data_IF_331572584827
#
_entry.id   IF_331572584827
#
_cell.length_a   1.000
_cell.length_b   1.000
_cell.length_c   1.000
_cell.angle_alpha   90.00
_cell.angle_beta   90.00
_cell.angle_gamma   90.00
#
_symmetry.space_group_name_H-M   'P 1'
#
loop_
_entity.id
_entity.type
_entity.pdbx_description
1 polymer ?
#
# COMPACT_ATOMS: atom_id res chain seq x y z
N UNK A 1 -10.58 19.41 -1.37
CA UNK A 1 -12.40 19.62 -1.84
C UNK A 1 -12.16 17.88 -1.42
N UNK A 2 -12.89 17.57 -0.78
CA UNK A 2 -13.04 15.95 -1.24
C UNK A 2 -14.24 15.92 -1.70
N UNK A 3 -14.18 15.30 -3.48
CA UNK A 3 -14.93 15.03 -4.18
C UNK A 3 -15.23 13.91 -4.29
N UNK A 4 -17.15 13.50 -3.98
CA UNK A 4 -17.96 13.10 -3.90
C UNK A 4 -18.12 12.42 -5.21
N UNK A 5 -17.93 11.58 -5.77
CA UNK A 5 -18.23 10.74 -6.78
C UNK A 5 -19.95 10.18 -6.77
N UNK A 6 -20.28 10.48 -7.67
CA UNK A 6 -21.90 9.40 -7.90
C UNK A 6 -21.80 8.31 -8.22
N UNK A 7 -22.97 7.48 -7.90
CA UNK A 7 -22.71 6.09 -8.20
C UNK A 7 -22.13 5.43 -9.28
N UNK A 8 -22.97 6.16 -10.50
CA UNK A 8 -22.47 6.25 -11.82
C UNK A 8 -21.36 6.30 -12.44
N UNK A 9 -20.92 7.28 -11.29
CA UNK A 9 -19.03 7.59 -11.72
C UNK A 9 -18.36 6.69 -11.26
N UNK A 10 -18.78 6.24 -9.55
CA UNK A 10 -18.07 5.58 -8.88
C UNK A 10 -17.80 4.08 -10.15
N UNK A 11 -18.66 3.68 -10.54
CA UNK A 11 -18.57 2.34 -11.30
C UNK A 11 -17.98 2.69 -12.85
N UNK A 12 -17.81 3.64 -12.75
CA UNK A 12 -17.25 3.80 -14.06
C UNK A 12 -15.37 3.73 -13.98
N UNK A 13 -15.48 4.69 -12.74
CA UNK A 13 -13.95 4.60 -12.59
C UNK A 13 -13.87 3.14 -11.73
N UNK A 14 -14.28 2.39 -11.52
CA UNK A 14 -13.62 1.32 -10.55
C UNK A 14 -13.64 0.45 -11.84
N UNK A 15 -14.42 0.41 -13.14
CA UNK A 15 -14.43 -0.13 -14.20
C UNK A 15 -13.28 0.14 -14.68
N UNK A 16 -12.52 1.53 -15.11
CA UNK A 16 -11.63 2.03 -15.42
C UNK A 16 -10.14 1.23 -14.70
N UNK A 17 -10.36 1.54 -13.44
CA UNK A 17 -9.25 0.97 -12.52
C UNK A 17 -9.03 -0.28 -12.79
N UNK A 18 -9.92 -1.26 -12.70
CA UNK A 18 -9.55 -3.17 -12.51
C UNK A 18 -9.66 -3.45 -13.84
N UNK A 19 -10.11 -3.02 -15.03
CA UNK A 19 -9.81 -3.75 -16.42
C UNK A 19 -9.12 -3.07 -17.10
N UNK A 20 -8.18 -1.73 -16.84
CA UNK A 20 -7.43 -0.61 -17.50
C UNK A 20 -8.21 -0.30 -18.83
N UNK A 21 -9.33 -0.33 -19.30
CA UNK A 21 -10.24 -0.26 -20.28
C UNK A 21 -10.53 1.17 -20.15
N UNK A 22 -9.69 1.80 -21.52
CA UNK A 22 -10.10 3.18 -21.75
C UNK A 22 -11.89 3.15 -22.44
N UNK A 23 -13.34 3.32 -21.92
CA UNK A 23 -14.21 3.13 -22.73
C UNK A 23 -14.35 4.24 -23.61
N UNK A 24 -15.14 3.86 -24.51
CA UNK A 24 -15.50 5.06 -25.38
C UNK A 24 -16.87 6.16 -24.86
N UNK A 25 -16.41 7.34 -24.72
CA UNK A 25 -17.68 8.18 -24.06
C UNK A 25 -19.03 7.57 -24.22
N UNK A 26 -19.53 7.44 -25.28
CA UNK A 26 -21.11 7.31 -25.76
C UNK A 26 -21.51 5.72 -25.32
N UNK A 27 -20.28 4.67 -25.00
CA UNK A 27 -20.04 3.72 -24.86
C UNK A 27 -20.37 2.57 -22.89
N UNK A 28 -19.80 3.81 -22.25
CA UNK A 28 -19.90 4.02 -20.90
C UNK A 28 -21.09 2.75 -20.41
N UNK A 29 -20.37 1.78 -19.64
CA UNK A 29 -21.49 1.11 -18.92
C UNK A 29 -21.25 1.03 -17.11
N UNK A 30 -22.32 1.92 -16.12
CA UNK A 30 -23.84 2.30 -16.60
C UNK A 30 -23.58 3.72 -17.64
N UNK A 31 -24.63 3.86 -18.77
CA UNK A 31 -24.25 5.43 -19.77
C UNK A 31 -24.05 6.60 -18.85
N UNK A 32 -22.86 7.69 -18.75
CA UNK A 32 -22.46 8.22 -17.84
C UNK A 32 -23.08 9.57 -18.58
N UNK A 33 -24.13 10.21 -18.20
CA UNK A 33 -24.37 11.24 -18.60
C UNK A 33 -23.51 12.66 -18.70
N UNK A 34 -23.16 13.62 -19.50
CA UNK A 34 -22.94 14.86 -20.17
C UNK A 34 -21.90 15.77 -18.59
N UNK A 35 -23.38 16.18 -17.76
CA UNK A 35 -22.79 16.63 -16.73
C UNK A 35 -22.16 15.65 -15.75
N UNK A 36 -22.01 14.70 -15.60
CA UNK A 36 -21.43 13.73 -14.13
C UNK A 36 -20.16 13.78 -15.08
N UNK A 37 -19.65 13.49 -16.60
CA UNK A 37 -18.26 13.65 -17.08
C UNK A 37 -17.69 14.79 -17.36
N UNK A 38 -17.79 16.04 -18.05
CA UNK A 38 -17.54 16.96 -17.17
C UNK A 38 -17.17 17.31 -16.08
N UNK A 39 -18.13 17.05 -14.99
CA UNK A 39 -17.52 17.42 -13.43
C UNK A 39 -15.85 16.60 -13.35
N UNK A 40 -16.22 15.34 -13.78
CA UNK A 40 -15.01 14.33 -13.87
C UNK A 40 -13.78 14.76 -14.39
N UNK A 41 -13.95 15.68 -15.64
CA UNK A 41 -12.91 16.30 -16.44
C UNK A 41 -12.44 17.93 -15.73
N UNK A 42 -13.20 18.53 -15.25
CA UNK A 42 -13.07 19.75 -14.53
C UNK A 42 -12.39 19.39 -13.51
N UNK A 43 -12.52 18.29 -12.50
CA UNK A 43 -11.56 17.83 -11.49
C UNK A 43 -10.18 17.14 -11.83
N UNK A 44 -10.32 16.74 -13.37
CA UNK A 44 -9.12 16.04 -13.62
C UNK A 44 -8.84 14.80 -12.97
N UNK A 45 -9.61 14.28 -12.72
CA UNK A 45 -9.92 12.62 -12.82
C UNK A 45 -9.62 11.74 -13.92
N UNK A 46 -10.20 12.31 -15.37
CA UNK A 46 -9.98 11.63 -16.17
C UNK A 46 -10.11 12.78 -17.57
N UNK A 47 -9.20 12.05 -18.48
CA UNK A 47 -9.38 12.67 -19.53
C UNK A 47 -9.58 12.37 -20.99
N UNK A 48 -10.59 13.10 -21.53
CA UNK A 48 -11.26 12.42 -23.28
C UNK A 48 -9.92 12.40 -24.26
N UNK A 49 -9.34 11.32 -24.11
CA UNK A 49 -8.48 11.45 -25.53
C UNK A 49 -8.82 10.37 -26.93
N UNK A 50 -8.05 11.39 -27.88
CA UNK A 50 -8.51 10.38 -29.02
C UNK A 50 -7.91 8.74 -29.42
N UNK A 51 -8.91 8.30 -30.46
CA UNK A 51 -8.81 6.49 -30.89
C UNK A 51 -7.04 6.08 -30.78
N UNK A 52 -6.58 6.93 -31.41
CA UNK A 52 -5.16 6.34 -31.50
C UNK A 52 -4.67 6.64 -30.32
N UNK A 53 -4.54 7.40 -29.51
CA UNK A 53 -3.96 7.75 -28.04
C UNK A 53 -4.22 6.21 -27.39
N UNK A 54 -5.61 6.22 -27.63
CA UNK A 54 -6.41 4.64 -26.49
C UNK A 54 -5.65 3.46 -27.20
N UNK A 55 -5.21 3.55 -28.52
CA UNK A 55 -4.60 2.36 -29.00
C UNK A 55 -3.03 2.39 -28.83
N UNK A 56 -2.50 3.45 -28.48
CA UNK A 56 -1.18 3.44 -27.93
C UNK A 56 -0.86 2.92 -26.64
N UNK A 57 -1.76 2.97 -26.11
CA UNK A 57 -2.01 3.00 -24.13
C UNK A 57 -2.17 1.84 -24.03
N UNK A 58 -2.52 1.16 -25.31
CA UNK A 58 -2.98 -0.62 -25.53
C UNK A 58 -4.08 -1.00 -24.88
N UNK A 59 -5.15 -0.26 -24.83
CA UNK A 59 -6.27 -0.32 -24.12
C UNK A 59 -7.18 -0.49 -25.33
N UNK A 60 -7.03 -0.96 -26.37
CA UNK A 60 -7.71 -1.19 -27.72
C UNK A 60 -7.26 -1.23 -29.02
N UNK A 61 -7.85 -2.75 -29.31
CA UNK A 61 -7.24 -3.09 -30.40
C UNK A 61 -7.12 -1.87 -31.62
N UNK A 62 -6.47 -2.00 -32.33
CA UNK A 62 -6.40 -1.48 -33.91
C UNK A 62 -6.76 -0.12 -34.23
N UNK A 63 -6.63 0.86 -34.29
CA UNK A 63 -7.60 2.02 -34.79
C UNK A 63 -8.54 1.92 -36.18
N UNK A 64 -9.60 2.40 -35.91
CA UNK A 64 -10.40 2.24 -37.12
C UNK A 64 -9.96 3.33 -37.69
N UNK A 65 -9.87 3.46 -38.97
CA UNK A 65 -9.30 4.66 -39.88
C UNK A 65 -10.49 5.52 -39.98
N UNK A 66 -10.49 7.01 -39.73
CA UNK A 66 -11.56 7.98 -39.71
C UNK A 66 -12.64 7.87 -38.35
N UNK A 67 -12.40 7.59 -37.38
CA UNK A 67 -13.31 7.86 -36.22
C UNK A 67 -13.09 9.25 -35.64
N UNK A 68 -13.64 9.71 -35.41
CA UNK A 68 -13.91 10.75 -34.40
C UNK A 68 -14.71 10.53 -32.86
N UNK A 69 -14.20 9.29 -32.35
CA UNK A 69 -14.56 8.92 -31.20
C UNK A 69 -13.88 9.12 -30.34
N UNK A 70 -14.27 9.21 -29.10
CA UNK A 70 -13.75 9.81 -28.28
C UNK A 70 -13.44 8.88 -26.65
N UNK A 71 -12.03 8.60 -26.27
CA UNK A 71 -12.43 7.58 -25.24
C UNK A 71 -12.30 8.44 -24.06
N UNK A 72 -12.18 7.55 -23.39
CA UNK A 72 -11.95 8.35 -21.55
C UNK A 72 -10.77 7.45 -20.75
N UNK A 73 -10.01 8.09 -20.61
CA UNK A 73 -8.44 7.41 -19.86
C UNK A 73 -8.45 8.35 -18.64
N UNK A 74 -8.03 7.45 -17.79
CA UNK A 74 -7.56 8.25 -16.16
C UNK A 74 -6.08 8.80 -16.14
N UNK A 75 -6.35 9.69 -15.68
CA UNK A 75 -5.18 11.09 -15.43
C UNK A 75 -4.24 10.04 -14.45
N UNK A 76 -3.19 10.70 -14.15
CA UNK A 76 -2.27 10.42 -12.93
C UNK A 76 -2.71 10.78 -11.63
N UNK A 77 -3.57 12.22 -11.49
CA UNK A 77 -4.86 12.33 -10.66
C UNK A 77 -5.69 11.65 -10.29
N UNK A 78 -6.11 11.08 -11.47
CA UNK A 78 -7.30 10.38 -10.73
C UNK A 78 -7.12 8.65 -10.17
N UNK A 79 -5.61 8.28 -11.03
CA UNK A 79 -5.09 7.38 -10.03
C UNK A 79 -4.92 7.85 -8.57
N UNK A 80 -4.15 8.54 -8.67
CA UNK A 80 -3.81 8.71 -6.80
C UNK A 80 -4.72 9.02 -6.17
N UNK A 81 -5.71 9.80 -6.65
CA UNK A 81 -7.33 9.95 -6.08
C UNK A 81 -8.43 8.78 -5.27
N UNK A 82 -8.17 7.67 -6.83
CA UNK A 82 -8.43 7.03 -5.85
C UNK A 82 -7.63 5.34 -5.44
N UNK A 83 -6.83 5.61 -5.33
CA UNK A 83 -5.73 5.08 -4.47
C UNK A 83 -6.37 5.35 -2.68
N UNK A 84 -6.40 7.03 -2.97
CA UNK A 84 -6.49 7.18 -1.83
C UNK A 84 -8.34 7.65 -0.83
N UNK A 85 -8.97 7.33 -1.81
CA UNK A 85 -10.23 7.36 -1.72
C UNK A 85 -10.99 6.34 -1.97
N UNK A 86 -10.77 5.03 -2.22
CA UNK A 86 -11.44 3.69 -2.28
C UNK A 86 -13.07 3.54 -2.01
N UNK A 87 -12.86 3.93 -0.44
CA UNK A 87 -14.14 4.32 0.26
C UNK A 87 -15.58 5.02 -0.14
N UNK A 88 -14.73 6.55 -0.56
CA UNK A 88 -16.04 6.86 -1.64
C UNK A 88 -16.39 6.67 -2.76
N UNK A 89 -15.67 5.53 -3.41
CA UNK A 89 -16.21 4.58 -4.02
C UNK A 89 -17.13 3.57 -4.21
N UNK A 90 -17.57 3.30 -2.70
CA UNK A 90 -17.99 2.04 -2.15
C UNK A 90 -19.69 2.64 -1.63
N UNK A 91 -20.12 3.31 -2.62
CA UNK A 91 -21.24 4.00 -2.86
C UNK A 91 -22.68 2.56 -2.03
N UNK A 92 -24.11 2.64 -1.02
CA UNK A 92 -24.41 1.73 -1.06
C UNK A 92 -25.38 0.83 -1.78
N UNK A 93 -25.33 1.86 -3.09
CA UNK A 93 -26.24 1.32 -3.91
C UNK A 93 -25.42 0.97 -4.98
N UNK A 94 -23.87 1.04 -5.11
CA UNK A 94 -22.98 0.42 -6.26
C UNK A 94 -23.58 -0.99 -6.54
N UNK A 95 -24.02 -1.41 -7.47
CA UNK A 95 -24.58 -2.65 -8.32
C UNK A 95 -23.21 -2.69 -9.24
N UNK A 96 -22.10 -3.46 -8.91
CA UNK A 96 -20.85 -3.44 -9.57
C UNK A 96 -21.01 -4.35 -10.84
N UNK A 97 -20.50 -4.47 -12.14
CA UNK A 97 -20.61 -5.16 -13.37
C UNK A 97 -19.92 -6.41 -13.30
N UNK A 98 -20.35 -7.94 -13.22
CA UNK A 98 -18.97 -8.84 -13.36
C UNK A 98 -17.81 -8.56 -14.12
N UNK A 99 -17.82 -7.82 -15.30
CA UNK A 99 -15.98 -7.34 -15.46
C UNK A 99 -15.68 -6.67 -14.27
N UNK A 100 -15.69 -5.13 -13.98
CA UNK A 100 -14.45 -5.02 -12.71
C UNK A 100 -14.60 -5.90 -11.88
N UNK A 101 -15.10 -6.60 -11.18
CA UNK A 101 -15.59 -7.39 -10.04
C UNK A 101 -14.50 -8.94 -10.64
N UNK A 102 -14.59 -9.01 -11.66
CA UNK A 102 -13.10 -10.12 -12.33
C UNK A 102 -12.25 -9.38 -12.26
N UNK A 103 -11.62 -8.58 -12.97
CA UNK A 103 -10.37 -7.58 -12.74
C UNK A 103 -9.85 -7.40 -11.15
N UNK A 104 -10.56 -7.05 -10.83
CA UNK A 104 -9.87 -7.18 -8.99
C UNK A 104 -9.81 -8.18 -8.64
N UNK A 105 -10.71 -9.07 -8.69
CA UNK A 105 -9.99 -10.64 -8.07
C UNK A 105 -9.01 -11.16 -8.75
N UNK A 106 -8.46 -11.02 -10.34
CA UNK A 106 -7.42 -11.31 -10.72
C UNK A 106 -6.26 -10.33 -10.55
N UNK A 107 -6.60 -9.26 -10.13
CA UNK A 107 -5.22 -8.36 -9.54
C UNK A 107 -4.67 -9.13 -8.47
N UNK A 108 -6.16 -8.52 -7.59
CA UNK A 108 -5.77 -9.43 -6.49
C UNK A 108 -4.78 -10.97 -5.92
N UNK A 109 -5.52 -11.51 -6.99
CA UNK A 109 -4.83 -13.30 -7.62
C UNK A 109 -3.55 -12.82 -7.77
N UNK A 110 -2.94 -11.71 -8.28
CA UNK A 110 -2.02 -11.59 -9.40
C UNK A 110 -0.85 -11.47 -8.22
N UNK A 111 -1.38 -10.05 -7.20
CA UNK A 111 -0.60 -9.51 -5.81
C UNK A 111 -0.39 -10.39 -5.01
N UNK A 112 -1.59 -11.09 -4.42
CA UNK A 112 -1.20 -12.52 -3.29
C UNK A 112 0.01 -13.39 -3.62
N UNK A 113 -0.36 -13.89 -5.28
CA UNK A 113 1.01 -14.78 -5.79
C UNK A 113 2.15 -14.22 -6.04
N UNK A 114 1.96 -12.71 -6.23
CA UNK A 114 3.73 -11.94 -5.93
C UNK A 114 4.51 -12.02 -4.45
N UNK A 115 3.23 -11.72 -3.71
CA UNK A 115 4.02 -11.72 -2.42
C UNK A 115 3.65 -13.07 -1.29
N UNK A 116 3.24 -13.94 -1.96
CA UNK A 116 3.27 -15.35 -1.43
C UNK A 116 2.24 -15.41 0.01
N UNK A 117 1.48 -14.68 -0.39
CA UNK A 117 0.00 -14.14 0.24
C UNK A 117 -1.03 -14.99 0.42
N UNK A 118 -1.74 -15.76 1.41
CA UNK A 118 -2.66 -16.49 1.41
C UNK A 118 -3.95 -15.41 1.49
N UNK A 119 -5.18 -16.07 0.41
CA UNK A 119 -6.40 -15.45 0.50
C UNK A 119 -7.05 -15.30 1.98
N UNK A 120 -6.78 -16.55 2.77
CA UNK A 120 -6.70 -16.43 4.41
C UNK A 120 -6.27 -15.23 4.84
N UNK A 121 -4.87 -15.34 4.37
CA UNK A 121 -4.02 -14.20 5.69
C UNK A 121 -4.91 -12.90 4.99
N UNK A 122 -4.61 -12.75 3.67
CA UNK A 122 -5.69 -10.96 3.49
C UNK A 122 -6.89 -11.02 3.96
N UNK A 123 -7.77 -11.64 3.75
CA UNK A 123 -9.04 -11.81 4.08
C UNK A 123 -9.26 -11.77 5.32
N UNK A 124 -8.48 -12.45 6.47
CA UNK A 124 -8.68 -12.44 7.87
C UNK A 124 -8.80 -10.90 8.07
N UNK A 125 -9.77 -10.43 8.77
CA UNK A 125 -9.51 -9.30 9.12
C UNK A 125 -8.01 -9.14 10.50
N UNK A 126 -7.67 -8.04 10.40
CA UNK A 126 -5.77 -8.39 11.35
C UNK A 126 -6.53 -9.15 12.55
N UNK A 127 -6.36 -10.31 12.59
CA UNK A 127 -6.57 -10.96 13.79
C UNK A 127 -6.67 -10.20 14.95
N UNK A 128 -7.45 -10.28 15.63
CA UNK A 128 -7.28 -10.14 16.94
C UNK A 128 -6.02 -10.84 17.47
N UNK A 129 -5.05 -11.13 16.72
CA UNK A 129 -4.23 -11.32 17.80
C UNK A 129 -3.46 -10.51 18.66
N UNK A 130 -3.47 -10.54 20.11
CA UNK A 130 -2.90 -10.00 21.27
C UNK A 130 -2.43 -8.82 21.04
N UNK A 131 -2.73 -7.34 21.74
CA UNK A 131 -2.30 -6.34 21.69
C UNK A 131 -1.08 -6.34 20.57
N UNK A 132 -1.44 -5.37 19.68
CA UNK A 132 -0.07 -5.34 18.53
C UNK A 132 0.96 -6.16 18.89
N UNK A 133 0.99 -7.23 17.89
CA UNK A 133 2.03 -8.28 18.49
C UNK A 133 3.33 -7.48 18.17
N UNK A 134 4.37 -8.05 19.45
CA UNK A 134 5.04 -7.37 19.60
C UNK A 134 6.15 -6.93 18.60
N UNK A 135 6.45 -7.67 18.05
CA UNK A 135 7.28 -7.61 16.26
C UNK A 135 6.21 -6.52 15.96
N UNK A 136 5.29 -5.92 15.27
CA UNK A 136 4.84 -4.09 14.83
C UNK A 136 4.87 -3.57 15.75
N UNK A 137 5.11 -4.00 17.28
CA UNK A 137 5.93 -2.53 18.12
C UNK A 137 6.97 -2.18 17.92
N UNK A 138 8.17 -3.15 17.66
CA UNK A 138 9.51 -3.11 17.37
C UNK A 138 9.23 -2.38 16.20
N UNK A 139 8.82 -2.85 15.29
CA UNK A 139 8.57 -2.10 13.53
C UNK A 139 8.76 -0.29 13.74
N UNK A 140 7.66 -0.58 14.41
CA UNK A 140 6.99 0.94 14.29
C UNK A 140 7.86 2.20 14.93
N UNK A 141 8.42 1.25 16.14
CA UNK A 141 9.58 2.04 17.54
C UNK A 141 10.78 2.29 16.53
N UNK A 142 11.49 1.17 15.96
CA UNK A 142 12.49 1.31 15.03
C UNK A 142 12.34 2.77 14.35
N UNK A 143 11.10 2.07 13.28
CA UNK A 143 11.16 3.49 12.01
C UNK A 143 10.72 5.00 12.79
N UNK A 144 10.33 5.19 13.57
CA UNK A 144 10.04 6.03 15.10
C UNK A 144 11.40 6.95 15.21
N UNK A 145 12.48 6.03 15.61
CA UNK A 145 13.81 6.19 16.19
C UNK A 145 14.53 6.26 15.00
N UNK A 146 14.70 5.96 13.98
CA UNK A 146 15.26 5.64 12.21
C UNK A 146 14.98 7.33 11.87
N UNK A 147 14.10 7.81 12.25
CA UNK A 147 13.25 8.95 11.58
C UNK A 147 12.66 8.84 10.48
N UNK A 148 11.68 7.77 10.09
CA UNK A 148 11.30 7.07 9.06
C UNK A 148 12.00 6.66 7.57
N UNK A 149 13.33 6.55 8.56
CA UNK A 149 14.16 5.60 7.37
C UNK A 149 14.43 4.04 7.52
N UNK A 150 14.21 3.15 6.50
CA UNK A 150 14.59 2.10 6.77
C UNK A 150 16.15 2.21 6.39
N UNK A 151 16.99 0.63 6.62
CA UNK A 151 18.27 0.92 6.73
C UNK A 151 19.37 1.77 7.27
N UNK A 152 18.50 2.05 8.46
CA UNK A 152 19.43 2.97 9.58
C UNK A 152 19.93 2.04 10.49
N UNK A 153 21.00 2.28 10.93
CA UNK A 153 21.70 1.42 12.33
C UNK A 153 20.60 2.27 13.35
N UNK A 154 19.86 1.47 14.20
CA UNK A 154 19.30 1.89 15.49
C UNK A 154 19.69 2.02 16.75
N UNK A 155 20.20 2.79 17.71
CA UNK A 155 20.72 2.17 19.32
C UNK A 155 19.26 1.16 19.65
N UNK A 156 19.70 0.38 20.35
CA UNK A 156 18.65 -0.40 21.41
C UNK A 156 18.41 0.02 22.31
N UNK A 157 19.20 0.45 23.18
CA UNK A 157 18.52 2.04 24.24
C UNK A 157 17.44 2.69 23.95
N UNK A 158 17.32 3.35 22.26
CA UNK A 158 16.42 4.09 22.32
C UNK A 158 15.17 3.83 21.37
N UNK A 159 15.43 2.29 20.86
CA UNK A 159 13.99 1.21 20.78
C UNK A 159 13.60 0.93 22.12
N UNK A 160 14.21 0.47 22.81
CA UNK A 160 13.57 0.29 24.27
C UNK A 160 12.96 1.49 25.32
N UNK A 161 13.86 3.01 24.88
CA UNK A 161 13.08 3.69 25.58
C UNK A 161 11.35 4.30 24.42
N UNK A 162 11.50 3.84 23.38
CA UNK A 162 10.35 3.86 22.32
C UNK A 162 8.91 3.29 22.88
N UNK A 163 9.53 2.12 23.52
CA UNK A 163 8.77 0.65 24.31
C UNK A 163 8.67 0.68 25.73
N UNK A 164 8.61 1.58 26.28
CA UNK A 164 8.38 1.46 27.64
C UNK A 164 7.06 0.59 28.29
N UNK A 165 5.99 0.13 27.65
CA UNK A 165 5.36 -0.91 28.20
C UNK A 165 5.65 -2.57 27.76
N UNK A 166 6.56 -2.77 26.90
CA UNK A 166 7.08 -4.04 26.75
C UNK A 166 7.53 -4.36 27.95
N UNK A 167 7.67 -5.64 28.38
CA UNK A 167 8.74 -6.40 29.47
C UNK A 167 9.98 -6.63 28.45
N UNK A 168 11.24 -6.05 29.30
CA UNK A 168 12.52 -6.69 28.59
C UNK A 168 12.95 -8.18 27.88
N UNK A 169 12.45 -9.26 29.57
CA UNK A 169 12.61 -10.79 28.63
C UNK A 169 11.53 -10.68 27.34
N UNK A 170 10.66 -10.19 26.95
CA UNK A 170 9.27 -10.22 25.71
C UNK A 170 10.02 -9.59 24.96
N UNK A 171 10.61 -8.52 24.96
CA UNK A 171 11.53 -7.30 23.79
C UNK A 171 12.56 -8.40 23.28
N UNK A 172 13.33 -9.23 24.18
CA UNK A 172 14.77 -9.54 23.46
C UNK A 172 14.09 -11.28 22.70
N UNK A 173 13.54 -11.67 23.55
CA UNK A 173 13.47 -12.86 23.06
C UNK A 173 12.46 -12.86 21.36
N UNK A 174 11.45 -11.59 21.20
CA UNK A 174 11.02 -11.92 20.06
C UNK A 174 11.99 -10.95 18.89
N UNK A 175 12.80 -9.66 19.37
CA UNK A 175 14.54 -9.41 18.45
C UNK A 175 15.09 -10.82 17.94
N UNK A 176 15.17 -11.44 19.21
CA UNK A 176 15.81 -12.90 18.57
C UNK A 176 15.27 -13.72 17.75
N UNK A 177 14.03 -13.60 17.69
CA UNK A 177 13.49 -14.46 16.82
C UNK A 177 12.99 -13.97 15.34
N UNK A 178 13.19 -12.48 15.59
CA UNK A 178 12.48 -11.69 14.26
C UNK A 178 14.19 -11.58 13.48
N UNK A 179 15.42 -11.64 14.30
CA UNK A 179 16.54 -12.34 14.07
C UNK A 179 16.86 -13.39 12.80
N UNK A 180 16.27 -14.35 14.14
CA UNK A 180 16.43 -16.25 13.04
C UNK A 180 15.45 -15.82 12.03
N UNK A 181 14.35 -15.53 11.99
CA UNK A 181 13.92 -15.11 10.70
C UNK A 181 13.97 -14.41 9.38
N UNK A 182 15.18 -13.65 9.97
CA UNK A 182 16.17 -12.84 8.53
C UNK A 182 15.56 -10.97 9.10
N UNK A 183 14.69 -11.23 9.43
CA UNK A 183 13.51 -9.67 9.47
C UNK A 183 14.42 -8.14 9.75
N UNK A 184 15.34 -9.02 10.50
CA UNK A 184 15.84 -7.33 11.56
C UNK A 184 18.23 -8.36 11.72
N UNK A 185 18.94 -7.51 11.90
CA UNK A 185 20.24 -7.79 12.27
C UNK A 185 20.62 -7.02 13.62
N UNK A 186 21.08 -7.63 14.17
CA UNK A 186 21.88 -7.11 15.89
C UNK A 186 22.91 -7.11 15.30
N UNK A 187 23.56 -6.27 15.82
CA UNK A 187 25.02 -6.02 15.53
C UNK A 187 25.60 -5.63 16.94
N UNK A 188 26.62 -5.50 16.86
CA UNK A 188 27.89 -4.88 18.28
C UNK A 188 27.82 -3.03 17.48
N UNK A 189 28.20 -3.06 18.59
CA UNK A 189 28.39 -1.16 18.56
C UNK A 189 29.94 -1.24 18.00
N UNK A 190 30.55 -0.52 17.32
CA UNK A 190 31.51 -1.01 16.02
C UNK A 190 32.79 -0.30 16.83
N UNK A 191 32.20 0.99 17.56
CA UNK A 191 32.94 1.94 18.67
C UNK A 191 32.40 2.26 20.00
N UNK A 192 34.01 1.43 20.95
CA UNK A 192 33.57 1.42 22.46
C UNK A 192 33.53 2.82 23.28
N UNK A 193 34.01 3.93 22.48
CA UNK A 193 34.05 5.09 23.23
C UNK A 193 32.80 5.57 22.44
N UNK A 194 31.93 5.77 21.85
CA UNK A 194 30.20 6.31 21.80
C UNK A 194 29.24 5.75 22.40
N UNK A 195 29.58 4.21 23.55
CA UNK A 195 29.15 4.09 24.25
C UNK A 195 28.15 4.30 25.56
N UNK A 196 26.78 4.83 25.71
CA UNK A 196 26.42 5.52 26.92
C UNK A 196 26.25 4.04 28.03
N UNK A 197 26.42 5.03 29.30
CA UNK A 197 25.54 3.99 30.26
C UNK A 197 24.47 3.36 29.86
N UNK A 198 23.24 4.05 29.30
CA UNK A 198 22.47 3.57 28.86
C UNK A 198 22.43 2.54 27.27
N UNK A 199 23.20 2.82 26.70
CA UNK A 199 23.63 1.40 25.69
C UNK A 199 24.52 0.43 26.16
N UNK A 200 24.97 0.07 27.44
CA UNK A 200 25.55 -0.64 28.82
C UNK A 200 24.47 -1.23 29.10
N UNK A 201 23.49 -0.67 29.91
CA UNK A 201 22.07 -1.37 30.57
C UNK A 201 20.95 -1.60 29.17
N UNK A 202 20.98 -1.58 28.11
CA UNK A 202 20.50 -1.85 27.33
C UNK A 202 20.53 -2.90 26.59
N UNK A 203 21.84 -3.68 26.55
CA UNK A 203 22.63 -4.88 26.01
C UNK A 203 22.11 -6.14 25.94
N UNK A 204 22.01 -6.60 24.83
CA UNK A 204 21.23 -8.09 24.79
C UNK A 204 22.71 -9.04 24.08
N UNK A 205 22.96 -10.34 25.32
CA UNK A 205 23.54 -11.03 24.95
C UNK A 205 23.13 -12.07 24.78
N UNK A 206 23.85 -12.21 23.12
CA UNK A 206 23.96 -13.88 22.70
C UNK A 206 24.70 -14.81 22.19
N UNK A 207 24.86 -15.42 23.31
CA UNK A 207 25.97 -16.42 23.50
C UNK A 207 27.05 -15.69 24.16
N UNK A 208 27.38 -15.44 24.83
CA UNK A 208 28.39 -13.94 25.01
C UNK A 208 28.49 -12.89 24.63
N UNK A 209 28.15 -12.86 23.08
CA UNK A 209 28.08 -11.77 22.62
C UNK A 209 27.16 -10.58 22.44
N UNK A 210 27.21 -9.50 23.54
CA UNK A 210 26.33 -7.95 23.85
C UNK A 210 26.79 -7.37 22.24
N UNK A 211 25.07 -7.52 22.52
CA UNK A 211 24.62 -6.68 21.22
C UNK A 211 23.97 -5.44 21.61
N UNK A 212 24.12 -4.17 20.76
CA UNK A 212 23.69 -2.87 20.88
C UNK A 212 22.70 -2.34 19.73
N UNK A 213 22.74 -2.59 18.81
CA UNK A 213 22.43 -2.21 17.50
C UNK A 213 21.81 -3.13 16.37
N UNK A 214 20.24 -2.74 16.31
CA UNK A 214 19.14 -3.16 15.74
C UNK A 214 19.60 -2.25 13.97
N UNK A 215 19.41 -3.16 13.14
CA UNK A 215 19.50 -3.15 11.93
C UNK A 215 18.11 -3.65 10.99
N UNK A 216 17.33 -3.12 10.02
CA UNK A 216 16.57 -3.62 9.73
C UNK A 216 16.02 -2.83 8.20
N UNK A 217 15.87 -4.49 7.29
CA UNK A 217 16.19 -3.95 5.40
C UNK A 217 14.35 -3.55 5.62
N UNK A 218 14.21 -2.09 4.71
CA UNK A 218 13.46 -2.18 3.99
C UNK A 218 13.00 -3.13 3.41
N UNK A 219 11.31 -3.75 3.50
CA UNK A 219 10.72 -4.95 2.30
C UNK A 219 10.49 -3.64 0.99
#
# INVERSE_FOLDING_TARGET
>A
MEFAPSTTQAHVLLTMLFTGETPQQSKTRPAMPKAERDKLIAEGLIEAISESTAVERGSISAPIKQSKAKYLALTDKGWLWMAENLDALATPRLKLNPAPLRGLLSLLKAHLKSRGVSLAEFASPPKACAPASLSWQIRAAYLKAAGGQWDSRVRLADLRRALPETPRASLDKELLALQQRGALVLCKMDDPMEMRDDDRDAELDIEGAKRHVIYMKGE
#
